data_IF_434376313883
#
_entry.id   IF_434376313883
#
_cell.length_a   1.000
_cell.length_b   1.000
_cell.length_c   1.000
_cell.angle_alpha   90.00
_cell.angle_beta   90.00
_cell.angle_gamma   90.00
#
_symmetry.space_group_name_H-M   'P 1'
#
loop_
_entity.id
_entity.type
_entity.pdbx_description
1 polymer ?
#
# COMPACT_ATOMS: atom_id res chain seq x y z
N UNK A 1 -22.34 4.29 22.32
CA UNK A 1 -23.08 2.97 23.38
C UNK A 1 -21.20 2.72 23.94
N UNK A 2 -21.06 3.02 24.95
CA UNK A 2 -19.82 2.86 26.07
C UNK A 2 -19.60 1.77 25.78
N UNK A 3 -18.77 0.91 24.95
CA UNK A 3 -18.17 0.11 24.95
C UNK A 3 -17.61 -0.51 26.21
N UNK A 4 -18.02 -1.36 27.09
CA UNK A 4 -16.71 -1.67 28.55
C UNK A 4 -15.87 -2.61 27.87
N UNK A 5 -14.31 -1.81 27.82
CA UNK A 5 -12.99 -2.20 27.11
C UNK A 5 -12.82 -3.13 28.07
N UNK A 6 -12.18 -4.73 27.63
CA UNK A 6 -12.23 -5.74 28.45
C UNK A 6 -11.09 -5.47 29.19
N UNK A 7 -10.56 -5.78 30.15
CA UNK A 7 -9.71 -5.56 30.93
C UNK A 7 -8.44 -6.53 31.12
N UNK A 8 -9.31 -7.99 30.57
CA UNK A 8 -8.13 -9.36 30.86
C UNK A 8 -7.70 -9.55 29.85
N UNK A 9 -6.33 -10.17 29.41
CA UNK A 9 -5.88 -10.49 28.65
C UNK A 9 -7.07 -11.97 28.06
N UNK A 10 -7.52 -12.38 28.43
CA UNK A 10 -8.43 -13.96 27.84
C UNK A 10 -9.47 -12.90 27.17
N UNK A 11 -10.02 -11.86 28.00
CA UNK A 11 -11.35 -11.58 27.32
C UNK A 11 -10.85 -10.58 26.11
N UNK A 12 -9.59 -9.93 26.25
CA UNK A 12 -8.87 -9.25 24.85
C UNK A 12 -8.59 -10.61 23.77
N UNK A 13 -8.01 -11.51 23.72
CA UNK A 13 -7.68 -12.61 23.12
C UNK A 13 -8.94 -13.13 22.80
N UNK A 14 -10.34 -13.46 23.21
CA UNK A 14 -11.30 -13.50 22.85
C UNK A 14 -11.76 -13.13 21.68
N UNK A 15 -11.66 -11.53 22.14
CA UNK A 15 -12.14 -10.64 21.26
C UNK A 15 -11.73 -10.55 19.93
N UNK A 16 -10.25 -10.28 20.07
CA UNK A 16 -9.54 -10.33 18.69
C UNK A 16 -9.51 -11.59 17.93
N UNK A 17 -9.62 -12.62 18.27
CA UNK A 17 -10.01 -13.84 17.58
C UNK A 17 -11.20 -13.66 17.15
N UNK A 18 -12.71 -13.17 17.61
CA UNK A 18 -13.96 -13.40 17.25
C UNK A 18 -13.65 -11.99 15.84
N UNK A 19 -12.86 -10.91 16.45
CA UNK A 19 -12.67 -9.64 15.27
C UNK A 19 -11.75 -10.72 14.03
N UNK A 20 -11.13 -10.97 14.18
CA UNK A 20 -10.43 -11.60 12.76
C UNK A 20 -11.46 -12.35 12.04
N UNK A 21 -12.14 -13.58 12.50
CA UNK A 21 -12.82 -13.79 11.58
C UNK A 21 -14.05 -13.38 11.93
N UNK A 22 -14.31 -12.54 12.07
CA UNK A 22 -15.73 -11.54 11.27
C UNK A 22 -15.61 -11.16 10.31
N UNK A 23 -14.22 -10.53 9.66
CA UNK A 23 -13.30 -9.71 8.94
C UNK A 23 -13.35 -10.97 7.43
N UNK A 24 -11.80 -12.11 8.24
CA UNK A 24 -11.58 -13.10 7.46
C UNK A 24 -12.57 -13.93 7.33
N UNK A 25 -13.38 -14.27 6.26
CA UNK A 25 -14.04 -15.80 6.18
C UNK A 25 -13.70 -16.92 5.44
N UNK A 26 -12.63 -16.52 4.76
CA UNK A 26 -12.13 -17.78 3.74
C UNK A 26 -10.45 -17.95 3.75
N UNK A 27 -9.75 -18.76 3.80
CA UNK A 27 -8.33 -19.42 3.72
C UNK A 27 -8.21 -20.12 2.61
N UNK A 28 -7.11 -20.68 2.01
CA UNK A 28 -6.77 -21.49 1.08
C UNK A 28 -5.87 -22.35 2.49
N UNK A 29 -5.51 -22.55 3.21
CA UNK A 29 -5.25 -23.15 4.77
C UNK A 29 -6.17 -24.05 5.73
N UNK A 30 -7.50 -23.39 5.51
CA UNK A 30 -8.17 -24.16 6.14
C UNK A 30 -8.66 -25.72 5.72
N UNK A 31 -8.71 -26.44 7.06
CA UNK A 31 -8.79 -27.66 7.11
C UNK A 31 -10.76 -28.47 6.03
N UNK A 32 -11.67 -27.63 6.23
CA UNK A 32 -12.88 -27.53 5.19
C UNK A 32 -12.17 -27.43 3.58
N UNK A 33 -11.29 -26.86 3.73
CA UNK A 33 -11.59 -26.80 1.70
C UNK A 33 -10.50 -28.25 1.69
N UNK A 34 -10.18 -29.13 2.54
CA UNK A 34 -10.30 -30.76 2.15
C UNK A 34 -11.35 -31.18 1.02
N UNK A 35 -12.39 -30.98 1.24
CA UNK A 35 -13.69 -31.25 0.53
C UNK A 35 -13.81 -30.46 -0.26
N UNK A 36 -13.05 -29.66 -0.55
CA UNK A 36 -13.09 -28.90 -2.10
C UNK A 36 -13.13 -29.46 -3.42
N UNK A 37 -13.09 -29.01 -4.33
CA UNK A 37 -12.88 -29.45 -5.65
C UNK A 37 -11.13 -28.96 -6.06
N UNK A 38 -10.83 -30.04 -6.87
CA UNK A 38 -9.32 -29.15 -7.20
C UNK A 38 -9.69 -28.07 -7.74
N UNK A 39 -10.51 -27.55 -9.02
CA UNK A 39 -10.48 -26.25 -9.41
C UNK A 39 -10.72 -25.19 -8.45
N UNK A 40 -11.39 -25.35 -7.19
CA UNK A 40 -11.88 -24.35 -5.79
C UNK A 40 -10.56 -24.28 -5.20
N UNK A 41 -9.74 -25.43 -5.16
CA UNK A 41 -8.87 -25.30 -4.12
C UNK A 41 -7.64 -24.89 -4.70
N UNK A 42 -7.47 -24.82 -5.99
CA UNK A 42 -6.64 -23.86 -6.64
C UNK A 42 -6.55 -22.07 -7.01
N UNK A 43 -8.12 -21.70 -7.43
CA UNK A 43 -8.52 -20.80 -7.10
C UNK A 43 -8.63 -19.79 -5.81
N UNK A 44 -8.99 -20.50 -4.51
CA UNK A 44 -8.49 -19.91 -3.93
C UNK A 44 -6.68 -19.63 -3.14
N UNK A 45 -6.06 -20.62 -3.70
CA UNK A 45 -4.74 -20.58 -3.52
C UNK A 45 -4.07 -19.35 -4.48
N UNK A 46 -4.43 -19.15 -5.56
CA UNK A 46 -4.37 -18.07 -6.27
C UNK A 46 -4.93 -16.30 -6.04
N UNK A 47 -5.73 -16.52 -5.22
CA UNK A 47 -6.79 -15.12 -4.64
C UNK A 47 -5.61 -15.16 -3.31
N UNK A 48 -5.42 -15.74 -2.62
CA UNK A 48 -4.42 -15.25 -1.51
C UNK A 48 -3.18 -15.31 -1.78
N UNK A 49 -2.53 -15.74 -3.21
CA UNK A 49 -1.65 -14.88 -3.75
C UNK A 49 -1.46 -13.70 -4.40
N UNK A 50 -2.62 -13.50 -4.88
CA UNK A 50 -2.66 -11.98 -5.23
C UNK A 50 -2.99 -11.17 -4.54
N UNK A 51 -3.17 -11.38 -3.20
CA UNK A 51 -3.93 -10.94 -2.50
C UNK A 51 -2.37 -10.17 -1.69
N UNK A 52 -1.77 -11.13 -1.37
CA UNK A 52 -0.09 -11.18 -0.72
C UNK A 52 0.08 -10.58 -2.07
N UNK A 53 0.46 -10.54 -3.09
CA UNK A 53 1.17 -9.36 -3.87
C UNK A 53 0.76 -8.41 -3.64
N UNK A 54 -1.04 -7.88 -3.81
CA UNK A 54 -1.35 -6.56 -3.37
C UNK A 54 -0.89 -5.58 -2.17
N UNK A 55 -0.79 -6.16 -1.19
CA UNK A 55 -0.21 -6.07 0.30
C UNK A 55 0.96 -5.79 0.26
N UNK A 56 2.06 -6.37 -1.41
CA UNK A 56 3.25 -5.63 -0.97
C UNK A 56 3.26 -4.50 -2.11
N UNK A 57 2.76 -4.38 -2.86
CA UNK A 57 2.16 -3.50 -3.56
C UNK A 57 2.70 -1.90 -2.83
N UNK A 58 3.47 -1.16 -3.16
CA UNK A 58 4.06 0.23 -2.67
C UNK A 58 3.78 1.14 -4.03
N UNK A 59 2.59 1.56 -3.64
CA UNK A 59 1.90 2.72 -4.78
C UNK A 59 2.81 3.87 -4.46
N UNK A 60 2.87 4.49 -5.95
CA UNK A 60 3.29 6.07 -5.75
C UNK A 60 2.82 7.19 -5.18
N UNK A 61 1.81 6.81 -4.65
CA UNK A 61 1.08 7.95 -3.81
C UNK A 61 1.65 7.53 -2.17
N UNK A 62 2.17 6.61 -1.87
CA UNK A 62 1.88 6.31 -0.35
C UNK A 62 2.87 7.24 0.08
N UNK A 63 2.72 7.41 1.23
CA UNK A 63 3.14 8.10 2.51
C UNK A 63 3.61 8.07 3.85
N UNK A 64 2.67 6.48 4.08
CA UNK A 64 3.69 5.32 5.01
C UNK A 64 5.52 5.05 4.15
N UNK A 65 6.13 6.04 4.91
CA UNK A 65 8.20 4.90 4.57
C UNK A 65 8.51 3.92 5.82
N UNK A 66 7.61 3.92 6.65
CA UNK A 66 7.89 2.55 7.41
C UNK A 66 7.19 1.52 6.36
N UNK A 67 7.94 0.56 6.15
CA UNK A 67 7.26 -0.76 4.88
C UNK A 67 6.51 -1.90 5.52
N UNK A 68 6.76 -1.76 6.70
CA UNK A 68 6.13 -3.06 7.93
C UNK A 68 4.98 -2.46 9.02
N UNK A 69 4.51 -1.10 8.94
CA UNK A 69 3.28 -0.22 8.93
C UNK A 69 2.69 -0.46 7.78
N UNK A 70 3.43 -0.14 6.59
CA UNK A 70 2.35 0.07 5.23
C UNK A 70 1.79 -1.43 5.58
N UNK A 71 2.90 -2.62 5.19
CA UNK A 71 2.31 -3.58 4.83
C UNK A 71 1.45 -4.05 5.81
N UNK A 72 1.21 -4.05 6.92
CA UNK A 72 0.40 -4.18 7.97
C UNK A 72 -0.74 -3.80 7.65
N UNK A 73 -0.88 -2.34 7.80
CA UNK A 73 -2.30 -1.81 7.32
C UNK A 73 -2.97 -1.95 5.94
N UNK A 74 -2.03 -2.02 5.12
CA UNK A 74 -2.78 -2.46 3.24
C UNK A 74 -3.01 -3.80 3.55
N UNK A 75 -2.67 -4.99 4.38
CA UNK A 75 -2.95 -6.18 4.49
C UNK A 75 -4.07 -6.10 4.94
N UNK A 76 -4.68 -5.56 6.62
CA UNK A 76 -5.73 -5.57 6.88
C UNK A 76 -7.03 -4.44 5.61
N UNK A 77 -6.55 -3.80 5.39
CA UNK A 77 -7.60 -3.37 4.76
C UNK A 77 -8.19 -4.12 3.33
N UNK A 78 -7.02 -5.06 2.73
CA UNK A 78 -7.33 -5.88 1.46
C UNK A 78 -8.30 -6.90 2.18
N UNK A 79 -7.98 -7.29 3.37
CA UNK A 79 -8.67 -8.34 3.76
C UNK A 79 -9.86 -8.50 4.26
N UNK A 80 -10.18 -6.70 5.01
CA UNK A 80 -11.61 -6.92 5.10
C UNK A 80 -12.29 -6.54 3.93
N UNK A 81 -11.51 -6.28 2.93
CA UNK A 81 -12.42 -5.63 1.44
C UNK A 81 -12.84 -6.96 0.57
N UNK A 82 -11.69 -7.90 0.97
CA UNK A 82 -11.82 -9.21 -0.52
C UNK A 82 -12.52 -10.51 1.05
N UNK A 83 -12.66 -10.39 2.43
CA UNK A 83 -12.90 -11.44 3.30
C UNK A 83 -11.87 -12.91 3.19
N UNK A 84 -10.90 -12.50 2.94
CA UNK A 84 -9.77 -13.87 2.52
C UNK A 84 -8.46 -13.54 2.74
N UNK A 85 -7.82 -14.80 3.79
CA UNK A 85 -6.93 -14.91 4.47
C UNK A 85 -6.45 -16.03 4.67
N UNK A 86 -5.14 -16.25 5.10
CA UNK A 86 -4.34 -17.09 6.10
C UNK A 86 -3.93 -17.03 7.63
N UNK A 87 -3.25 -18.09 8.04
CA UNK A 87 -3.09 -17.66 9.64
C UNK A 87 -2.17 -16.60 9.75
N UNK A 88 -1.53 -16.26 8.71
CA UNK A 88 -0.71 -14.80 8.96
C UNK A 88 -1.56 -13.97 9.02
N UNK A 89 -2.86 -13.45 7.88
CA UNK A 89 -3.33 -12.62 7.55
C UNK A 89 -4.64 -12.21 8.87
N UNK A 90 -4.71 -13.36 9.49
CA UNK A 90 -6.02 -13.35 10.65
C UNK A 90 -5.21 -13.34 12.10
N UNK A 91 -4.05 -13.85 12.75
CA UNK A 91 -3.07 -13.09 13.22
C UNK A 91 -2.73 -11.57 13.15
N UNK A 92 -2.51 -11.42 12.05
CA UNK A 92 -2.45 -9.49 11.63
C UNK A 92 -3.75 -8.86 11.97
N UNK A 93 -4.69 -9.34 11.38
CA UNK A 93 -6.33 -9.04 12.08
C UNK A 93 -6.64 -9.08 13.14
N UNK A 94 -5.93 -9.92 14.27
CA UNK A 94 -6.18 -10.01 15.70
C UNK A 94 -5.41 -9.16 15.89
N UNK A 95 -4.23 -8.64 15.66
CA UNK A 95 -3.39 -7.66 16.16
C UNK A 95 -4.06 -6.48 15.82
N UNK A 96 -4.72 -6.39 14.89
CA UNK A 96 -5.49 -5.03 14.51
C UNK A 96 -6.44 -4.33 16.03
N UNK A 97 -7.12 -5.31 16.36
CA UNK A 97 -7.56 -5.63 17.23
C UNK A 97 -7.54 -4.91 18.68
N UNK A 98 -5.92 -5.69 18.47
CA UNK A 98 -5.45 -5.38 19.81
C UNK A 98 -4.99 -3.43 19.80
N UNK A 99 -4.32 -3.42 18.89
CA UNK A 99 -3.91 -1.84 18.74
C UNK A 99 -4.95 -0.79 18.34
N UNK A 100 -5.96 -0.82 18.01
CA UNK A 100 -6.92 -0.26 18.40
C UNK A 100 -7.83 0.47 19.69
N UNK A 101 -8.43 -1.28 19.97
CA UNK A 101 -9.50 -1.22 20.43
C UNK A 101 -9.09 -1.78 22.32
N UNK A 102 -7.75 -1.60 22.18
CA UNK A 102 -7.62 -2.15 24.09
C UNK A 102 -6.67 -0.90 24.56
N UNK A 103 -6.33 -1.02 25.74
CA UNK A 103 -5.58 0.34 26.34
C UNK A 103 -3.86 -0.01 25.88
N UNK A 104 -3.09 0.83 25.26
CA UNK A 104 -1.76 0.88 24.90
C UNK A 104 -0.71 0.19 26.27
N UNK A 105 -0.73 -0.22 27.55
CA UNK A 105 -0.17 -1.62 28.30
C UNK A 105 -0.40 -2.62 27.47
N UNK A 106 -1.28 -2.76 27.09
CA UNK A 106 -1.78 -4.32 26.57
C UNK A 106 -0.43 -4.89 25.38
N UNK A 107 0.66 -5.31 26.06
CA UNK A 107 1.12 -6.00 24.85
C UNK A 107 0.73 -7.22 23.87
N UNK A 108 1.00 -7.41 22.64
CA UNK A 108 0.69 -8.21 21.71
C UNK A 108 1.55 -8.18 20.64
N UNK A 109 1.91 -9.72 20.55
CA UNK A 109 3.36 -10.00 19.56
C UNK A 109 2.73 -11.15 18.43
N UNK A 110 2.77 -10.69 17.31
CA UNK A 110 2.71 -12.14 16.31
C UNK A 110 3.39 -13.13 16.08
N UNK A 111 3.22 -14.62 16.47
CA UNK A 111 4.37 -15.87 16.64
C UNK A 111 4.21 -16.71 15.09
N UNK A 112 5.51 -17.09 14.50
CA UNK A 112 5.07 -18.52 13.83
C UNK A 112 6.37 -19.61 14.43
N UNK A 113 5.58 -20.56 13.87
CA UNK A 113 6.03 -21.74 14.95
C UNK A 113 7.42 -22.03 13.24
N UNK A 114 8.76 -22.14 14.10
CA UNK A 114 10.05 -22.52 13.55
C UNK A 114 9.93 -23.83 13.45
N UNK A 115 10.15 -24.30 12.34
CA UNK A 115 9.99 -26.14 12.03
C UNK A 115 8.68 -26.38 11.73
N UNK A 116 7.38 -25.35 11.25
CA UNK A 116 6.35 -25.65 11.05
C UNK A 116 6.43 -24.78 10.00
N UNK A 117 4.89 -24.59 9.86
CA UNK A 117 3.87 -23.67 9.11
C UNK A 117 2.97 -23.00 9.74
N UNK A 118 2.86 -22.20 10.83
CA UNK A 118 1.44 -21.87 11.18
C UNK A 118 2.31 -20.30 11.90
N UNK A 119 1.07 -19.86 12.10
CA UNK A 119 0.83 -18.42 12.79
C UNK A 119 -0.06 -17.31 13.73
N UNK A 120 -0.38 -17.08 14.53
CA UNK A 120 -0.83 -16.85 16.06
C UNK A 120 -0.90 -15.94 16.63
N UNK A 121 -1.27 -14.71 17.39
CA UNK A 121 -1.31 -13.93 18.23
C UNK A 121 -1.27 -13.94 19.59
N UNK A 122 0.36 -13.77 20.59
CA UNK A 122 0.48 -13.83 21.31
C UNK A 122 -0.06 -12.40 22.35
N UNK A 123 -0.37 -12.73 23.49
CA UNK A 123 -1.33 -11.58 24.16
C UNK A 123 -1.06 -11.61 25.71
N UNK A 124 -0.83 -10.50 25.95
CA UNK A 124 0.08 -10.41 27.83
C UNK A 124 1.26 -10.82 27.85
N UNK A 125 2.12 -11.03 27.07
CA UNK A 125 3.28 -11.68 27.24
C UNK A 125 4.37 -10.87 28.24
N UNK A 126 4.70 -11.18 29.60
CA UNK A 126 5.98 -10.78 30.16
C UNK A 126 7.04 -10.55 29.48
N UNK A 127 7.23 -8.78 29.42
CA UNK A 127 8.27 -8.04 28.41
C UNK A 127 10.09 -8.82 28.80
N UNK A 128 10.22 -9.02 29.97
CA UNK A 128 11.22 -10.02 30.35
C UNK A 128 11.31 -11.54 30.43
N UNK A 129 10.35 -12.20 30.10
CA UNK A 129 10.64 -13.29 29.43
C UNK A 129 11.36 -13.94 28.13
N UNK A 130 11.44 -15.20 28.20
CA UNK A 130 12.24 -15.86 26.72
C UNK A 130 11.33 -15.71 26.00
N UNK A 131 11.38 -15.22 24.51
CA UNK A 131 10.53 -15.14 23.67
C UNK A 131 9.87 -16.62 23.11
N UNK A 132 10.83 -17.80 23.06
CA UNK A 132 10.62 -18.63 22.46
C UNK A 132 10.28 -19.89 23.31
N UNK A 133 9.55 -19.60 24.71
CA UNK A 133 9.58 -20.49 26.00
C UNK A 133 8.59 -20.36 26.71
N UNK A 134 7.16 -20.42 26.03
CA UNK A 134 5.79 -20.29 26.85
C UNK A 134 5.97 -20.34 28.35
N UNK A 135 6.41 -21.22 28.69
CA UNK A 135 6.48 -21.28 30.31
C UNK A 135 7.30 -20.12 31.00
N UNK A 136 7.83 -19.57 30.43
CA UNK A 136 8.42 -18.03 30.95
C UNK A 136 7.61 -16.98 30.97
N UNK A 137 6.32 -17.19 30.09
CA UNK A 137 5.53 -15.70 29.49
C UNK A 137 4.70 -15.19 30.63
N UNK A 138 4.28 -15.60 31.54
CA UNK A 138 3.53 -15.46 32.53
C UNK A 138 2.20 -15.89 32.30
N UNK A 139 1.39 -15.88 33.63
CA UNK A 139 0.20 -16.62 33.80
C UNK A 139 -1.17 -15.48 33.14
N UNK A 140 -0.76 -14.59 32.52
CA UNK A 140 -1.44 -13.54 31.78
C UNK A 140 -1.37 -13.22 30.22
N UNK A 141 -0.32 -14.15 30.14
CA UNK A 141 -0.01 -14.67 28.63
C UNK A 141 -1.17 -16.05 27.71
N UNK A 142 -1.47 -15.50 26.58
CA UNK A 142 -2.77 -15.99 25.87
C UNK A 142 -2.51 -16.20 24.29
N UNK A 143 -2.50 -17.87 23.78
CA UNK A 143 -2.73 -17.52 22.35
C UNK A 143 -3.73 -17.45 21.80
N UNK A 144 -3.78 -16.48 20.92
CA UNK A 144 -4.52 -16.20 19.90
C UNK A 144 -4.95 -16.80 18.64
N UNK A 145 -5.48 -17.74 18.49
CA UNK A 145 -5.59 -18.12 17.26
C UNK A 145 -6.89 -18.14 16.36
N UNK A 146 -7.12 -17.28 15.50
CA UNK A 146 -8.31 -17.41 14.89
C UNK A 146 -8.64 -18.17 13.40
N UNK A 147 -7.53 -19.01 12.88
CA UNK A 147 -7.10 -20.28 12.03
C UNK A 147 -7.58 -21.29 12.98
N UNK A 148 -7.55 -21.62 13.87
CA UNK A 148 -8.16 -22.76 14.75
C UNK A 148 -9.59 -22.41 15.27
N UNK A 149 -9.63 -20.88 15.56
CA UNK A 149 -10.62 -20.90 16.41
C UNK A 149 -10.97 -20.83 17.72
N UNK A 150 -9.67 -20.75 18.25
CA UNK A 150 -9.42 -21.25 19.64
C UNK A 150 -8.68 -20.05 20.63
N UNK A 151 -8.87 -19.84 21.66
CA UNK A 151 -7.97 -18.85 22.79
C UNK A 151 -7.81 -19.57 24.00
N UNK A 152 -6.55 -20.06 24.36
CA UNK A 152 -5.71 -20.96 25.34
C UNK A 152 -4.70 -19.78 26.00
N UNK A 153 -4.62 -20.19 27.79
CA UNK A 153 -3.41 -19.82 28.46
C UNK A 153 -2.16 -20.31 27.53
N UNK A 154 -1.09 -19.44 27.59
CA UNK A 154 -0.26 -20.11 26.71
C UNK A 154 0.98 -21.01 28.00
N UNK A 155 0.84 -21.60 28.93
CA UNK A 155 0.42 -22.91 29.72
C UNK A 155 0.33 -24.12 29.28
N UNK A 156 -0.93 -24.17 28.17
CA UNK A 156 -1.27 -25.18 27.16
C UNK A 156 -1.06 -25.53 26.24
N UNK A 157 0.25 -24.63 25.90
CA UNK A 157 0.33 -24.87 24.65
C UNK A 157 0.60 -26.24 23.90
N UNK A 158 1.42 -27.29 24.93
CA UNK A 158 1.82 -28.41 24.20
C UNK A 158 0.44 -29.50 23.96
N UNK A 159 -0.43 -28.85 24.78
CA UNK A 159 -1.58 -29.42 24.28
C UNK A 159 -2.62 -29.04 23.22
N UNK A 160 -2.42 -27.65 22.85
CA UNK A 160 -3.63 -26.91 22.43
C UNK A 160 -2.83 -26.37 21.38
N UNK A 161 -1.61 -26.27 21.08
CA UNK A 161 -0.90 -25.72 19.44
C UNK A 161 -0.78 -26.53 18.56
N UNK A 162 -1.40 -26.53 17.83
CA UNK A 162 -1.56 -27.39 16.12
C UNK A 162 -0.18 -26.62 15.44
N UNK A 163 0.64 -27.32 14.36
CA UNK A 163 1.54 -26.61 13.33
C UNK A 163 0.35 -27.20 11.97
N UNK A 164 0.47 -26.78 10.91
CA UNK A 164 -0.22 -26.85 9.68
C UNK A 164 0.71 -27.52 8.73
N UNK A 165 0.55 -28.19 7.90
CA UNK A 165 1.00 -28.32 6.63
C UNK A 165 0.31 -29.36 5.88
N UNK A 166 0.84 -28.84 4.23
CA UNK A 166 0.22 -29.60 3.18
C UNK A 166 1.08 -30.19 2.64
N UNK A 167 0.27 -31.55 2.25
CA UNK A 167 0.75 -32.63 1.02
C UNK A 167 0.23 -32.49 -0.58
N UNK A 168 1.01 -32.06 -1.45
CA UNK A 168 0.56 -32.28 -2.70
C UNK A 168 1.13 -33.31 -3.49
N UNK A 169 -0.12 -33.56 -4.22
CA UNK A 169 0.16 -35.00 -5.56
C UNK A 169 0.89 -34.46 -6.11
N UNK A 170 1.80 -34.49 -6.85
CA UNK A 170 2.74 -34.36 -7.97
C UNK A 170 2.46 -34.54 -8.43
N UNK A 171 1.21 -35.93 -9.17
CA UNK A 171 0.74 -35.71 -10.36
C UNK A 171 -0.18 -35.37 -11.18
N UNK A 172 -1.08 -35.45 -9.90
CA UNK A 172 -2.60 -34.09 -10.20
C UNK A 172 -2.80 -32.72 -9.78
N UNK A 173 -1.43 -32.36 -9.39
CA UNK A 173 -1.08 -30.93 -8.64
C UNK A 173 -1.99 -30.55 -7.77
N UNK A 174 -2.64 -31.82 -7.53
CA UNK A 174 -4.04 -31.97 -5.79
C UNK A 174 -3.18 -31.55 -4.43
N UNK A 175 -3.63 -30.75 -3.73
CA UNK A 175 -2.94 -31.03 -2.71
C UNK A 175 -4.34 -30.83 -1.56
N UNK A 176 -3.66 -31.30 0.07
CA UNK A 176 -4.40 -32.10 1.42
C UNK A 176 -3.90 -30.82 2.26
N UNK A 177 -4.67 -30.48 2.91
CA UNK A 177 -3.90 -29.80 3.89
C UNK A 177 -3.96 -30.48 5.42
N UNK A 178 -3.36 -30.52 6.20
CA UNK A 178 -3.15 -31.30 7.29
C UNK A 178 -2.48 -30.44 8.78
N UNK A 179 -3.16 -31.37 10.19
CA UNK A 179 -2.37 -30.63 11.30
C UNK A 179 -1.54 -31.82 12.13
N UNK A 180 -0.72 -30.70 13.04
CA UNK A 180 -0.26 -31.86 13.48
C UNK A 180 0.31 -31.53 15.03
N UNK A 181 0.47 -31.86 16.16
CA UNK A 181 0.44 -31.75 17.56
C UNK A 181 1.96 -30.70 17.22
N UNK A 182 1.98 -29.34 18.12
CA UNK A 182 3.28 -29.20 18.85
C UNK A 182 4.40 -29.75 19.41
N UNK A 183 5.65 -30.00 18.37
CA UNK A 183 6.56 -30.55 19.22
C UNK A 183 7.51 -29.99 19.02
N UNK A 184 7.92 -29.78 20.95
CA UNK A 184 9.25 -29.37 21.07
C UNK A 184 10.91 -29.54 20.15
N UNK A 185 10.66 -30.87 19.84
CA UNK A 185 11.75 -31.92 19.32
C UNK A 185 12.20 -31.08 18.46
N UNK A 186 10.76 -30.68 17.72
CA UNK A 186 10.86 -30.20 16.32
C UNK A 186 10.82 -28.92 16.07
N UNK A 187 9.75 -28.24 16.70
CA UNK A 187 8.86 -26.86 16.73
C UNK A 187 9.38 -25.97 17.74
N UNK A 188 10.19 -24.60 17.54
CA UNK A 188 9.96 -23.82 18.27
C UNK A 188 9.10 -22.37 18.02
N UNK A 189 8.97 -21.29 19.33
CA UNK A 189 7.99 -20.00 18.83
C UNK A 189 9.10 -18.82 18.39
N UNK A 190 8.74 -18.11 17.68
CA UNK A 190 9.39 -16.98 17.55
C UNK A 190 8.43 -16.15 17.08
N UNK A 191 8.34 -15.02 17.80
CA UNK A 191 7.91 -13.48 17.35
C UNK A 191 8.31 -13.02 16.07
N UNK A 192 7.20 -12.24 15.03
CA UNK A 192 7.42 -11.96 14.12
C UNK A 192 8.18 -10.38 14.30
N UNK A 193 9.42 -10.05 13.61
CA UNK A 193 9.51 -8.67 13.72
C UNK A 193 9.08 -7.74 13.14
N UNK A 194 8.93 -6.68 14.15
CA UNK A 194 8.17 -5.53 13.65
C UNK A 194 5.96 -5.48 13.68
N UNK A 195 6.07 -6.82 13.98
CA UNK A 195 4.37 -6.97 13.78
C UNK A 195 3.99 -7.52 15.50
N UNK A 196 3.80 -6.28 15.98
CA UNK A 196 3.70 -6.13 17.65
C UNK A 196 3.03 -5.24 17.39
N UNK A 197 2.27 -4.72 19.08
CA UNK A 197 1.45 -3.95 19.04
C UNK A 197 1.91 -2.71 19.07
N UNK A 198 3.12 -2.83 20.02
CA UNK A 198 4.35 -1.60 20.36
C UNK A 198 4.13 -0.73 18.87
N UNK A 199 5.19 -1.41 18.08
CA UNK A 199 5.98 -0.99 17.07
C UNK A 199 4.82 -0.32 16.17
N UNK A 200 3.60 -0.96 16.27
CA UNK A 200 2.42 -0.74 14.91
C UNK A 200 1.68 0.69 15.75
N UNK A 201 1.80 1.07 16.99
CA UNK A 201 1.04 2.21 17.72
C UNK A 201 2.14 3.15 17.47
N UNK A 202 3.41 3.29 17.45
CA UNK A 202 4.21 4.37 16.93
C UNK A 202 3.76 4.56 15.81
N UNK A 203 2.85 4.22 14.70
CA UNK A 203 2.16 4.88 13.67
C UNK A 203 1.26 5.85 14.47
N UNK A 204 0.74 6.05 15.68
CA UNK A 204 -0.18 6.80 15.85
C UNK A 204 0.41 8.02 16.72
N UNK A 205 1.53 7.76 16.77
CA UNK A 205 2.43 9.22 17.79
C UNK A 205 2.41 10.37 16.51
N UNK A 206 2.34 11.43 17.64
CA UNK A 206 2.59 12.22 16.75
C UNK A 206 3.42 13.53 15.84
N UNK A 207 4.53 12.49 16.69
CA UNK A 207 5.87 12.62 15.49
C UNK A 207 5.79 11.64 14.47
N UNK A 208 5.01 10.45 14.01
CA UNK A 208 5.24 9.61 12.89
C UNK A 208 4.31 10.80 12.43
N UNK A 209 2.67 10.96 12.55
CA UNK A 209 1.47 11.75 12.19
C UNK A 209 2.33 13.20 11.31
N UNK A 210 3.38 13.98 11.96
CA UNK A 210 4.18 14.94 11.26
C UNK A 210 4.89 14.47 10.47
N UNK A 211 5.67 13.26 10.35
CA UNK A 211 6.16 12.96 9.16
C UNK A 211 5.47 12.45 7.75
N UNK A 212 4.57 12.05 8.17
CA UNK A 212 3.06 11.79 7.42
C UNK A 212 3.11 13.14 6.74
N UNK A 213 2.60 13.47 7.57
CA UNK A 213 2.15 15.52 6.61
C UNK A 213 3.50 16.08 5.93
N UNK A 214 4.52 16.08 6.77
CA UNK A 214 5.60 16.51 6.25
C UNK A 214 5.75 15.53 4.70
N UNK A 215 6.04 14.72 4.32
CA UNK A 215 6.16 13.80 2.94
C UNK A 215 4.89 14.24 2.14
N UNK A 216 3.91 14.48 2.36
CA UNK A 216 2.69 14.78 1.51
C UNK A 216 2.87 16.00 1.11
N UNK A 217 3.47 17.33 2.29
CA UNK A 217 3.54 18.59 1.69
C UNK A 217 4.80 18.72 0.95
N UNK A 218 5.80 17.90 1.17
CA UNK A 218 7.08 17.82 0.35
C UNK A 218 6.64 17.89 -1.03
N UNK A 219 6.06 16.38 -1.30
CA UNK A 219 6.29 15.22 -2.71
C UNK A 219 4.68 16.25 -3.33
N UNK A 220 3.97 17.27 -2.74
CA UNK A 220 2.87 18.26 -3.33
C UNK A 220 3.42 19.62 -4.19
N UNK A 221 4.40 19.77 -3.30
CA UNK A 221 5.53 21.32 -3.26
C UNK A 221 6.70 20.82 -4.67
N UNK A 222 7.02 19.47 -4.65
CA UNK A 222 7.74 19.14 -5.77
C UNK A 222 6.82 18.97 -6.91
N UNK A 223 5.51 18.47 -7.17
CA UNK A 223 4.31 18.07 -8.12
C UNK A 223 4.42 19.96 -8.28
N UNK A 224 4.13 20.94 -7.57
CA UNK A 224 3.50 22.22 -7.99
C UNK A 224 4.99 23.18 -8.70
N UNK A 225 6.17 22.20 -8.44
CA UNK A 225 7.31 23.32 -8.94
C UNK A 225 7.43 22.97 -10.13
N UNK A 226 7.38 21.29 -10.26
CA UNK A 226 7.68 20.95 -11.88
C UNK A 226 6.77 21.25 -12.91
N UNK A 227 5.04 21.66 -12.67
CA UNK A 227 4.36 22.24 -13.27
C UNK A 227 4.56 23.61 -13.59
N UNK A 228 5.36 24.40 -12.72
CA UNK A 228 5.58 26.02 -12.64
C UNK A 228 6.76 26.02 -13.44
N UNK A 229 8.24 24.86 -13.87
CA UNK A 229 9.09 24.93 -14.80
C UNK A 229 8.47 24.74 -15.83
N UNK A 230 7.64 23.54 -16.22
CA UNK A 230 6.94 22.82 -17.16
C UNK A 230 5.96 24.14 -17.96
N UNK A 231 5.37 25.32 -17.39
CA UNK A 231 4.70 26.23 -17.64
C UNK A 231 5.32 27.20 -18.51
N UNK A 232 6.45 27.20 -17.72
CA UNK A 232 7.52 28.34 -18.38
C UNK A 232 8.34 27.82 -19.09
N UNK A 233 9.27 26.47 -19.22
CA UNK A 233 9.28 25.88 -20.93
C UNK A 233 8.37 26.27 -22.06
N UNK A 234 6.86 25.64 -21.58
CA UNK A 234 6.12 26.16 -22.53
C UNK A 234 5.90 27.12 -22.93
N UNK A 235 5.57 28.06 -22.16
CA UNK A 235 5.24 30.21 -22.27
C UNK A 235 6.38 30.28 -23.28
N UNK A 236 8.11 29.70 -22.95
CA UNK A 236 9.05 30.47 -23.71
C UNK A 236 8.86 29.74 -25.39
N UNK A 237 8.18 28.68 -25.61
CA UNK A 237 8.12 27.75 -26.77
C UNK A 237 7.27 28.75 -27.62
N UNK A 238 6.03 28.74 -27.24
CA UNK A 238 5.03 29.73 -27.30
C UNK A 238 5.21 31.39 -28.39
N UNK A 239 6.08 31.53 -27.54
CA UNK A 239 6.91 32.90 -27.62
C UNK A 239 7.39 32.78 -28.64
N UNK A 240 8.42 31.98 -28.89
CA UNK A 240 9.45 31.43 -30.40
C UNK A 240 8.57 31.43 -31.49
N UNK A 241 7.20 30.73 -31.32
CA UNK A 241 6.32 30.51 -32.41
C UNK A 241 6.12 32.05 -32.42
N UNK A 242 5.58 32.85 -31.73
CA UNK A 242 4.83 33.56 -32.07
C UNK A 242 5.66 34.81 -33.03
N UNK A 243 7.12 35.18 -32.24
CA UNK A 243 7.83 35.84 -33.09
C UNK A 243 8.24 35.95 -34.37
N UNK A 244 8.29 34.24 -34.43
CA UNK A 244 8.99 33.55 -35.65
C UNK A 244 7.77 33.32 -36.89
N UNK A 245 6.35 33.36 -36.57
CA UNK A 245 5.18 33.05 -37.49
C UNK A 245 4.45 33.88 -36.93
N UNK A 246 4.17 34.35 -35.94
CA UNK A 246 2.58 35.45 -36.01
C UNK A 246 1.58 34.86 -34.51
N UNK A 247 0.65 35.62 -34.22
CA UNK A 247 -0.21 35.36 -33.04
C UNK A 247 -1.03 33.97 -33.46
N UNK A 248 -1.65 33.79 -34.32
CA UNK A 248 -2.68 33.14 -35.32
C UNK A 248 -1.98 32.16 -35.43
N UNK A 249 -0.72 31.36 -35.23
CA UNK A 249 -0.20 30.05 -35.64
C UNK A 249 -1.08 28.55 -34.69
N UNK A 250 -1.14 28.00 -35.58
CA UNK A 250 -1.99 26.74 -34.97
C UNK A 250 -1.41 26.40 -33.61
N UNK A 251 0.14 25.95 -33.78
CA UNK A 251 0.87 25.14 -32.74
C UNK A 251 1.05 26.11 -31.29
N UNK A 252 0.87 27.04 -31.63
CA UNK A 252 1.00 28.20 -30.74
C UNK A 252 0.02 27.72 -29.54
N UNK A 253 -1.59 28.26 -30.47
CA UNK A 253 -2.56 27.74 -30.12
C UNK A 253 -2.74 26.48 -29.22
N UNK A 254 -2.20 25.42 -29.73
CA UNK A 254 -2.50 24.08 -29.06
C UNK A 254 -1.52 24.26 -27.75
N UNK A 255 0.14 25.00 -27.93
CA UNK A 255 0.92 25.39 -26.83
C UNK A 255 0.00 26.10 -25.36
N UNK A 256 -0.52 27.12 -25.93
CA UNK A 256 -0.91 28.20 -24.79
C UNK A 256 -2.45 27.12 -23.88
N UNK A 257 -3.11 26.17 -25.20
CA UNK A 257 -4.47 25.43 -24.23
C UNK A 257 -3.29 24.51 -23.21
N UNK A 258 -2.26 23.51 -23.58
CA UNK A 258 -1.97 23.12 -22.84
C UNK A 258 -1.23 24.01 -21.24
N UNK A 259 -0.67 25.19 -21.44
CA UNK A 259 -0.61 26.12 -20.66
C UNK A 259 -1.98 26.05 -19.42
N UNK A 260 -2.92 26.52 -20.32
CA UNK A 260 -4.25 26.75 -19.57
C UNK A 260 -4.42 25.23 -18.73
N UNK A 261 -4.28 24.25 -18.98
CA UNK A 261 -5.07 23.12 -18.46
C UNK A 261 -4.27 22.99 -17.31
N UNK A 262 -2.65 22.99 -17.57
CA UNK A 262 -1.74 22.82 -16.50
C UNK A 262 -2.26 23.98 -15.19
N UNK A 263 -2.29 25.26 -15.60
CA UNK A 263 -2.65 26.05 -14.73
C UNK A 263 -4.20 26.20 -13.80
N UNK A 264 -5.22 25.57 -14.34
CA UNK A 264 -6.43 24.88 -13.81
C UNK A 264 -5.83 23.73 -12.97
N UNK A 265 -4.94 23.24 -13.07
CA UNK A 265 -4.53 21.82 -12.38
C UNK A 265 -3.75 22.07 -11.45
N UNK A 266 -2.78 22.92 -11.69
CA UNK A 266 -2.12 24.07 -10.27
C UNK A 266 -3.00 24.29 -9.31
N UNK A 267 -3.90 25.01 -9.47
CA UNK A 267 -5.35 25.62 -8.46
C UNK A 267 -5.68 24.27 -7.85
N UNK A 268 -6.08 23.05 -8.51
CA UNK A 268 -6.74 22.23 -8.01
C UNK A 268 -5.82 21.43 -7.08
N UNK A 269 -4.40 21.23 -7.36
CA UNK A 269 -3.38 20.56 -6.46
C UNK A 269 -3.23 21.92 -5.05
N UNK A 270 -3.22 22.75 -5.50
CA UNK A 270 -2.90 24.42 -4.50
C UNK A 270 -3.75 24.08 -3.44
N UNK A 271 -4.66 23.61 -3.91
CA UNK A 271 -6.40 24.04 -2.94
C UNK A 271 -6.25 22.18 -2.42
N UNK A 272 -6.11 21.23 -2.80
CA UNK A 272 -5.44 20.21 -1.93
C UNK A 272 -4.96 20.38 -0.99
N UNK A 273 -3.53 20.85 -0.92
CA UNK A 273 -2.06 21.23 -0.03
C UNK A 273 -3.00 22.16 0.76
N UNK A 274 -3.72 22.92 0.91
CA UNK A 274 -3.92 24.01 1.69
C UNK A 274 -5.14 23.72 2.62
N UNK A 275 -6.28 23.04 1.85
CA UNK A 275 -7.28 22.22 2.99
C UNK A 275 -6.89 21.25 3.91
N UNK A 276 -6.48 21.56 5.21
CA UNK A 276 -5.87 20.93 6.28
C UNK A 276 -6.93 20.29 7.01
N UNK A 277 -7.07 19.08 7.12
CA UNK A 277 -7.79 18.11 8.14
C UNK A 277 -6.73 18.16 9.08
N UNK A 278 -6.93 18.29 9.94
CA UNK A 278 -6.00 18.50 11.72
C UNK A 278 -6.14 17.31 12.66
N UNK A 279 -7.51 17.08 12.24
CA UNK A 279 -8.48 16.24 13.65
C UNK A 279 -8.81 14.79 12.82
N UNK A 280 -7.92 13.99 12.18
CA UNK A 280 -8.06 12.67 12.22
C UNK A 280 -7.11 12.04 12.74
N UNK A 281 -7.92 10.81 13.44
CA UNK A 281 -6.91 9.30 13.34
C UNK A 281 -5.94 9.21 12.66
N UNK A 282 -4.53 8.30 12.90
CA UNK A 282 -3.35 8.27 11.94
C UNK A 282 -4.17 7.38 10.36
N UNK A 283 -5.18 6.91 10.69
CA UNK A 283 -5.27 5.59 9.71
C UNK A 283 -6.11 6.51 8.62
N UNK A 284 -7.21 7.10 9.07
CA UNK A 284 -8.20 8.45 8.36
C UNK A 284 -7.13 9.44 7.93
N UNK A 285 -6.45 9.45 8.68
CA UNK A 285 -5.98 11.28 7.90
C UNK A 285 -4.40 10.34 6.95
N UNK A 286 -3.83 9.36 6.92
CA UNK A 286 -2.84 8.89 5.45
C UNK A 286 -3.58 8.78 4.64
N UNK A 287 -5.06 8.20 4.79
CA UNK A 287 -6.13 7.40 3.56
C UNK A 287 -6.76 8.50 2.88
N UNK A 288 -6.55 9.71 3.49
CA UNK A 288 -7.07 10.99 3.23
C UNK A 288 -5.86 11.59 2.38
N UNK A 289 -4.55 11.65 3.01
CA UNK A 289 -3.22 12.45 2.25
C UNK A 289 -3.15 11.52 1.07
N UNK A 290 -3.19 10.07 1.14
CA UNK A 290 -2.77 9.66 0.03
C UNK A 290 -3.37 9.73 -1.01
N UNK A 291 -5.11 9.99 -0.76
CA UNK A 291 -6.14 9.81 -1.99
C UNK A 291 -6.19 11.15 -2.49
N UNK A 292 -5.64 12.28 -1.60
CA UNK A 292 -4.99 13.63 -1.75
C UNK A 292 -3.93 13.69 -3.30
N UNK A 293 -3.15 13.15 -2.69
CA UNK A 293 -1.72 12.88 -3.79
C UNK A 293 -1.60 12.37 -4.91
N UNK A 294 -2.91 11.23 -4.67
CA UNK A 294 -3.40 10.62 -5.61
C UNK A 294 -4.15 11.11 -6.82
N UNK A 295 -4.86 12.10 -6.30
CA UNK A 295 -5.99 13.26 -6.99
C UNK A 295 -5.02 13.76 -7.83
N UNK A 296 -4.07 14.09 -6.73
CA UNK A 296 -2.91 15.65 -7.38
C UNK A 296 -2.16 14.95 -8.63
N UNK A 297 -1.78 13.68 -8.52
CA UNK A 297 -1.14 13.41 -10.06
C UNK A 297 -1.82 12.84 -10.52
N UNK A 298 -3.27 12.80 -11.07
CA UNK A 298 -4.51 12.50 -11.50
C UNK A 298 -4.33 13.61 -12.26
N UNK A 299 -4.85 15.25 -11.84
CA UNK A 299 -4.26 16.00 -12.22
C UNK A 299 -3.34 16.59 -12.53
N UNK A 300 -2.52 16.55 -12.97
CA UNK A 300 -1.04 16.15 -13.67
C UNK A 300 -1.38 15.51 -14.98
N UNK A 301 -1.74 14.48 -14.82
CA UNK A 301 -1.21 13.44 -15.67
C UNK A 301 -2.55 14.31 -17.32
N UNK A 302 -3.43 14.54 -16.31
CA UNK A 302 -4.94 14.81 -17.43
C UNK A 302 -4.65 16.23 -18.31
N UNK A 303 -3.64 17.03 -17.44
CA UNK A 303 -3.08 18.46 -17.74
C UNK A 303 -2.23 18.40 -19.01
N UNK A 304 -1.22 17.47 -19.03
CA UNK A 304 -0.19 17.11 -19.89
C UNK A 304 -0.56 16.32 -20.82
N UNK A 305 -1.52 15.77 -20.50
CA UNK A 305 -2.18 14.86 -22.01
C UNK A 305 -2.45 15.89 -23.32
N UNK A 306 -2.02 15.13 -24.43
CA UNK A 306 -2.63 16.33 -25.68
C UNK A 306 -3.66 15.20 -26.35
N UNK A 307 -4.26 15.76 -26.82
CA UNK A 307 -5.10 15.03 -27.79
C UNK A 307 -4.67 14.66 -29.55
N UNK A 308 -5.04 13.41 -29.60
CA UNK A 308 -4.52 12.87 -31.03
C UNK A 308 -4.20 14.07 -32.09
N UNK A 309 -5.26 15.20 -32.37
CA UNK A 309 -5.30 16.49 -33.03
C UNK A 309 -4.09 17.25 -32.69
N UNK A 310 -4.18 17.40 -31.59
CA UNK A 310 -3.13 18.48 -31.22
C UNK A 310 -1.91 18.21 -31.41
N UNK A 311 -1.54 16.66 -30.99
CA UNK A 311 -0.28 15.58 -31.71
C UNK A 311 -0.05 16.04 -32.74
N UNK A 312 -1.03 15.49 -33.97
CA UNK A 312 -0.80 16.15 -35.16
C UNK A 312 -0.42 17.51 -35.76
N UNK A 313 -1.02 18.85 -34.60
CA UNK A 313 -0.91 19.63 -35.29
C UNK A 313 0.69 19.97 -34.42
N UNK A 314 1.18 20.12 -33.96
CA UNK A 314 2.28 20.08 -33.04
C UNK A 314 3.67 19.45 -34.25
N UNK A 315 3.11 18.12 -34.75
CA UNK A 315 4.07 17.31 -35.51
C UNK A 315 3.94 17.96 -36.99
N UNK A 316 3.19 18.74 -37.61
CA UNK A 316 3.08 19.17 -39.01
C UNK A 316 4.67 19.90 -38.96
N UNK A 317 4.96 19.92 -40.06
CA UNK A 317 6.37 20.48 -40.85
C UNK A 317 5.44 21.83 -41.16
N UNK A 318 5.80 22.90 -40.94
CA UNK A 318 5.58 24.40 -41.38
C UNK A 318 5.35 24.45 -42.83
N UNK A 319 6.82 24.29 -43.53
CA UNK A 319 6.80 24.00 -45.11
C UNK A 319 7.31 22.65 -45.44
N UNK A 320 6.27 21.86 -45.33
CA UNK A 320 5.79 20.64 -46.37
C UNK A 320 7.38 20.41 -47.69
N UNK A 321 6.99 20.99 -48.37
CA UNK A 321 7.74 21.00 -49.35
C UNK A 321 8.80 21.73 -49.50
N UNK A 322 10.13 21.96 -48.66
CA UNK A 322 10.97 22.87 -48.42
C UNK A 322 12.22 21.54 -47.95
N UNK A 323 13.24 21.50 -49.31
CA UNK A 323 14.25 20.86 -49.02
C UNK A 323 14.40 20.39 -47.58
N UNK A 324 14.44 20.99 -46.71
CA UNK A 324 15.05 21.25 -45.01
C UNK A 324 13.73 20.00 -44.33
N UNK A 325 12.44 20.32 -45.05
CA UNK A 325 11.56 19.66 -44.29
C UNK A 325 11.71 17.82 -44.64
N UNK A 326 11.52 17.95 -46.16
CA UNK A 326 11.47 17.08 -47.13
C UNK A 326 12.62 15.58 -46.24
N UNK A 327 13.63 16.24 -46.19
CA UNK A 327 14.90 15.46 -45.70
C UNK A 327 14.88 15.80 -44.19
N UNK A 328 14.02 16.40 -43.41
CA UNK A 328 14.01 15.93 -41.92
C UNK A 328 12.83 14.87 -42.12
N UNK A 329 11.80 14.75 -42.61
CA UNK A 329 11.13 13.92 -42.61
C UNK A 329 11.59 12.32 -42.95
N UNK A 330 12.39 12.62 -44.17
CA UNK A 330 12.63 11.55 -44.72
C UNK A 330 13.64 11.03 -43.71
N UNK A 331 14.48 11.50 -42.44
CA UNK A 331 15.31 11.06 -41.67
C UNK A 331 14.76 10.63 -40.26
N UNK A 332 13.00 10.85 -40.15
CA UNK A 332 12.46 10.82 -38.89
C UNK A 332 12.98 11.55 -38.17
N UNK A 333 13.32 12.96 -38.28
CA UNK A 333 13.51 14.02 -36.76
C UNK A 333 12.08 15.18 -36.61
N UNK A 334 11.58 14.42 -35.85
CA UNK A 334 10.76 15.41 -35.87
C UNK A 334 10.83 16.90 -35.47
N UNK A 335 9.48 17.74 -35.67
CA UNK A 335 9.51 19.11 -35.87
C UNK A 335 10.26 19.48 -34.42
N UNK A 336 10.74 20.91 -34.14
CA UNK A 336 11.30 21.36 -33.40
C UNK A 336 10.69 21.82 -32.08
N UNK A 337 9.14 21.96 -32.66
CA UNK A 337 8.55 22.36 -31.74
C UNK A 337 7.66 21.23 -30.99
N UNK A 338 7.22 20.18 -31.41
CA UNK A 338 7.02 18.91 -31.04
C UNK A 338 8.10 18.03 -29.97
N UNK A 339 9.43 18.17 -30.60
CA UNK A 339 10.41 17.69 -29.91
C UNK A 339 10.26 18.55 -28.25
N UNK A 340 10.65 19.76 -28.68
CA UNK A 340 10.88 20.60 -27.17
C UNK A 340 9.80 20.55 -26.58
N UNK A 341 8.69 20.40 -26.97
CA UNK A 341 7.20 20.29 -25.84
C UNK A 341 7.41 18.83 -25.27
N UNK A 342 7.63 17.56 -26.09
CA UNK A 342 7.56 16.80 -25.33
C UNK A 342 8.76 16.40 -24.19
N UNK A 343 10.52 16.98 -24.69
CA UNK A 343 11.20 17.38 -24.03
C UNK A 343 10.92 17.52 -22.93
N UNK A 344 10.21 18.80 -22.59
CA UNK A 344 9.38 19.97 -21.61
C UNK A 344 8.81 18.50 -20.65
N UNK A 345 7.58 17.76 -21.09
CA UNK A 345 7.19 17.20 -20.60
C UNK A 345 7.34 16.15 -19.84
N UNK A 346 8.10 15.52 -20.61
CA UNK A 346 9.41 14.56 -20.02
C UNK A 346 10.03 15.00 -18.66
N UNK A 347 10.86 16.18 -18.46
CA UNK A 347 11.13 16.56 -17.70
C UNK A 347 10.55 16.54 -16.40
N UNK A 348 9.41 17.62 -16.45
CA UNK A 348 8.31 17.31 -15.86
C UNK A 348 7.75 15.92 -15.09
N UNK A 349 7.74 15.21 -15.73
CA UNK A 349 7.03 13.47 -15.36
C UNK A 349 8.64 13.22 -14.71
N UNK A 350 9.76 13.31 -15.43
CA UNK A 350 11.13 12.78 -14.24
C UNK A 350 11.22 13.37 -12.76
N UNK A 351 10.80 14.72 -12.91
CA UNK A 351 11.02 15.40 -11.75
C UNK A 351 10.14 14.95 -10.78
N UNK A 352 8.89 14.58 -10.84
CA UNK A 352 7.69 14.11 -10.33
C UNK A 352 7.68 12.83 -9.79
N UNK A 353 8.54 11.76 -10.89
CA UNK A 353 8.86 10.23 -10.83
C UNK A 353 9.84 10.19 -9.48
N UNK A 354 10.90 11.21 -9.58
CA UNK A 354 12.14 10.89 -8.60
C UNK A 354 11.63 11.57 -7.31
N UNK A 355 10.64 12.25 -7.58
CA UNK A 355 9.95 13.13 -5.79
C UNK A 355 8.93 11.64 -5.77
N UNK A 356 8.59 11.19 -6.29
CA UNK A 356 7.26 10.07 -6.11
C UNK A 356 7.85 8.96 -5.50
N UNK A 357 9.71 8.57 -5.75
CA UNK A 357 11.02 8.42 -4.82
C UNK A 357 10.99 8.14 -4.23
N UNK A 358 11.12 9.42 -3.50
CA UNK A 358 11.69 9.91 -2.58
C UNK A 358 10.90 9.46 -1.21
N UNK A 359 12.17 8.65 -0.38
CA UNK A 359 12.25 7.36 0.76
C UNK A 359 11.65 6.23 0.29
N UNK A 360 11.82 5.85 -1.18
CA UNK A 360 11.31 3.93 -1.34
C UNK A 360 13.03 3.28 -1.26
#
# INVERSE_FOLDING_TARGET
MSQIVPTTSEAIAKNACAYARHFIKMGSTQLVNNEYTILQKHELQKYIALLRKACRAFPDYTLELDREIQHFYQTIELCKKLSLGNCHELALMALDYVVNYTPPQINAEVYHIKGGDHVFLVIGRQKDSTPDKPETWGEQAYICDPWANEVYPASDYLSRTKNYYRVTDKTTGNFTNHIEDFNPSKHSFHPIKDSNSSYIREAHSEKHIEQVMRIFETKTKIILNAMDQLEKSLMNIADKIEKKHGEYDDKRAVILKLISNIQAAKIDIQDNLNNRDNKAEYLELRSLLENKLKVSLSHYSRAVQMSKEDKTILSRYRDGDSLKSRMQSFLNIAPETVSKTTDAIEESQNEITNAINLGR
#
